data_IF_466303303226
#
_entry.id   IF_466303303226
#
_cell.length_a   1.000
_cell.length_b   1.000
_cell.length_c   1.000
_cell.angle_alpha   90.00
_cell.angle_beta   90.00
_cell.angle_gamma   90.00
#
_symmetry.space_group_name_H-M   'P 1'
#
loop_
_entity.id
_entity.type
_entity.pdbx_description
1 polymer ?
2 non-polymer ?
3 non-polymer ?
4 non-polymer ?
5 non-polymer ?
6 non-polymer ?
7 non-polymer ?
8 water ?
#
# COMPACT_ATOMS: atom_id res chain seq x y z
N UNK A 1 2.61 -10.55 12.63
CA UNK A 1 2.89 -9.10 12.47
C UNK A 1 4.18 -8.91 11.67
N UNK A 2 4.34 -7.73 11.09
CA UNK A 2 5.60 -7.36 10.46
C UNK A 2 6.07 -6.03 11.04
N UNK A 3 7.36 -5.78 10.96
CA UNK A 3 7.97 -4.59 11.55
C UNK A 3 8.97 -3.90 10.61
N UNK A 4 9.12 -2.59 10.78
CA UNK A 4 10.17 -1.83 10.08
C UNK A 4 10.66 -0.68 10.96
N UNK A 5 11.99 -0.57 11.07
CA UNK A 5 12.62 0.47 11.87
C UNK A 5 13.40 1.43 10.97
N UNK A 6 13.10 2.72 11.06
CA UNK A 6 13.78 3.71 10.26
C UNK A 6 15.19 3.99 10.80
N UNK A 7 15.41 3.76 12.09
CA UNK A 7 16.73 3.93 12.67
C UNK A 7 17.66 2.87 12.12
N UNK A 8 18.65 3.32 11.34
CA UNK A 8 19.61 2.41 10.70
C UNK A 8 19.10 1.80 9.40
N UNK A 9 17.94 2.24 8.93
CA UNK A 9 17.35 1.69 7.71
C UNK A 9 18.21 1.96 6.49
N UNK A 10 18.25 0.99 5.59
CA UNK A 10 18.92 1.15 4.30
C UNK A 10 18.13 0.36 3.25
N UNK A 11 18.53 0.44 1.97
CA UNK A 11 17.73 -0.26 0.97
C UNK A 11 17.52 -1.75 1.26
N UNK A 12 18.52 -2.39 1.87
CA UNK A 12 18.43 -3.80 2.22
C UNK A 12 17.37 -4.08 3.30
N UNK A 13 17.40 -3.36 4.41
CA UNK A 13 16.43 -3.59 5.50
C UNK A 13 15.01 -3.22 5.05
N UNK A 14 14.88 -2.20 4.22
CA UNK A 14 13.57 -1.87 3.65
C UNK A 14 13.10 -3.00 2.75
N UNK A 15 13.99 -3.54 1.93
CA UNK A 15 13.66 -4.69 1.08
C UNK A 15 13.17 -5.89 1.88
N UNK A 16 13.82 -6.14 3.02
CA UNK A 16 13.41 -7.23 3.92
C UNK A 16 12.01 -6.98 4.49
N UNK A 17 11.69 -5.74 4.81
CA UNK A 17 10.36 -5.39 5.32
C UNK A 17 9.27 -5.61 4.28
N UNK A 18 9.52 -5.19 3.04
CA UNK A 18 8.54 -5.35 1.98
C UNK A 18 8.36 -6.85 1.67
N UNK A 19 9.44 -7.62 1.73
CA UNK A 19 9.35 -9.07 1.61
C UNK A 19 8.49 -9.67 2.73
N UNK A 20 8.73 -9.26 3.96
CA UNK A 20 7.93 -9.71 5.12
C UNK A 20 6.45 -9.36 4.92
N UNK A 21 6.20 -8.15 4.46
CA UNK A 21 4.83 -7.67 4.23
C UNK A 21 4.11 -8.55 3.21
N UNK A 22 4.73 -8.77 2.06
CA UNK A 22 4.18 -9.67 1.04
C UNK A 22 3.91 -11.07 1.59
N UNK A 23 4.89 -11.59 2.33
CA UNK A 23 4.81 -12.97 2.86
C UNK A 23 3.74 -13.15 3.94
N UNK A 24 3.34 -12.04 4.56
CA UNK A 24 2.29 -12.06 5.58
C UNK A 24 0.88 -12.12 4.98
N UNK A 25 0.75 -11.86 3.68
CA UNK A 25 -0.55 -11.89 3.03
C UNK A 25 -0.82 -13.32 2.57
N UNK A 26 -1.94 -13.90 3.03
CA UNK A 26 -2.21 -15.29 2.70
C UNK A 26 -2.72 -15.45 1.27
N UNK A 27 -2.39 -16.58 0.67
CA UNK A 27 -2.92 -16.94 -0.64
C UNK A 27 -2.99 -18.46 -0.75
N UNK A 28 -3.87 -18.92 -1.62
CA UNK A 28 -4.17 -20.33 -1.77
C UNK A 28 -3.82 -20.79 -3.20
N UNK A 29 -3.35 -19.85 -4.01
CA UNK A 29 -3.27 -20.01 -5.46
C UNK A 29 -2.36 -18.92 -6.03
N UNK A 30 -1.57 -19.25 -7.03
CA UNK A 30 -0.88 -18.24 -7.84
C UNK A 30 -1.48 -18.25 -9.23
N UNK A 31 -1.53 -17.08 -9.84
CA UNK A 31 -2.03 -16.91 -11.19
C UNK A 31 -0.89 -16.31 -11.97
N UNK A 32 -0.42 -17.04 -12.99
CA UNK A 32 0.80 -16.71 -13.72
C UNK A 32 1.96 -16.41 -12.76
N UNK A 33 2.09 -17.28 -11.75
CA UNK A 33 3.15 -17.24 -10.74
C UNK A 33 3.14 -16.04 -9.79
N UNK A 34 1.99 -15.35 -9.73
CA UNK A 34 1.79 -14.23 -8.83
C UNK A 34 0.76 -14.62 -7.80
N UNK A 35 1.08 -14.45 -6.51
CA UNK A 35 0.10 -14.76 -5.46
C UNK A 35 -1.24 -14.04 -5.68
N UNK A 36 -2.32 -14.80 -5.53
CA UNK A 36 -3.68 -14.29 -5.68
C UNK A 36 -4.26 -14.08 -4.28
N UNK A 37 -4.54 -12.84 -3.93
CA UNK A 37 -5.11 -12.56 -2.61
C UNK A 37 -6.48 -13.20 -2.49
N UNK A 38 -6.85 -13.50 -1.24
CA UNK A 38 -8.08 -14.24 -0.97
C UNK A 38 -9.33 -13.39 -1.21
N UNK A 39 -10.43 -14.03 -1.61
CA UNK A 39 -11.70 -13.32 -1.78
C UNK A 39 -12.14 -12.64 -0.48
N UNK A 40 -11.96 -13.35 0.63
CA UNK A 40 -12.32 -12.82 1.93
C UNK A 40 -11.67 -13.63 3.04
N UNK A 41 -11.64 -13.03 4.22
CA UNK A 41 -11.12 -13.65 5.43
C UNK A 41 -12.03 -13.16 6.54
N UNK A 42 -12.39 -14.05 7.46
CA UNK A 42 -13.35 -13.72 8.49
C UNK A 42 -12.67 -13.42 9.81
N UNK A 43 -13.19 -12.41 10.50
CA UNK A 43 -12.76 -12.07 11.83
C UNK A 43 -11.47 -11.29 11.84
N UNK A 44 -10.72 -11.46 12.93
CA UNK A 44 -9.49 -10.72 13.16
C UNK A 44 -8.39 -11.09 12.18
N UNK A 45 -8.44 -12.32 11.64
CA UNK A 45 -7.45 -12.79 10.67
C UNK A 45 -7.38 -11.98 9.39
N UNK A 46 -8.40 -11.16 9.15
CA UNK A 46 -8.45 -10.28 7.99
C UNK A 46 -7.37 -9.18 8.03
N UNK A 47 -6.87 -8.85 9.22
CA UNK A 47 -6.03 -7.68 9.40
C UNK A 47 -4.61 -8.03 9.84
N UNK A 48 -3.65 -7.51 9.09
CA UNK A 48 -2.24 -7.60 9.42
C UNK A 48 -1.84 -6.34 10.17
N UNK A 49 -1.00 -6.52 11.19
CA UNK A 49 -0.45 -5.39 11.94
C UNK A 49 0.99 -5.14 11.52
N UNK A 50 1.25 -3.89 11.10
CA UNK A 50 2.60 -3.44 10.76
C UNK A 50 3.08 -2.52 11.86
N UNK A 51 4.17 -2.90 12.52
CA UNK A 51 4.79 -2.06 13.53
C UNK A 51 5.88 -1.21 12.88
N UNK A 52 5.65 0.10 12.83
CA UNK A 52 6.59 1.02 12.20
C UNK A 52 7.24 1.93 13.25
N UNK A 53 8.56 2.05 13.21
CA UNK A 53 9.31 2.86 14.16
C UNK A 53 10.04 3.98 13.44
N UNK A 54 9.84 5.20 13.91
CA UNK A 54 10.56 6.33 13.35
C UNK A 54 12.00 6.30 13.85
N UNK A 55 12.81 7.22 13.34
CA UNK A 55 14.23 7.26 13.66
C UNK A 55 14.50 7.31 15.17
N UNK A 56 13.65 8.02 15.92
CA UNK A 56 13.78 8.14 17.37
C UNK A 56 13.25 6.94 18.14
N UNK A 57 12.66 5.97 17.44
CA UNK A 57 12.21 4.75 18.09
C UNK A 57 10.76 4.78 18.56
N UNK A 58 10.06 5.88 18.28
CA UNK A 58 8.63 5.95 18.53
C UNK A 58 7.91 5.14 17.47
N UNK A 59 6.71 4.66 17.81
CA UNK A 59 6.07 3.64 16.99
C UNK A 59 4.57 3.86 16.79
N UNK A 60 4.10 3.47 15.60
CA UNK A 60 2.68 3.29 15.34
C UNK A 60 2.47 1.87 14.86
N UNK A 61 1.26 1.36 15.05
CA UNK A 61 0.88 0.08 14.50
C UNK A 61 -0.20 0.32 13.47
N UNK A 62 0.01 -0.16 12.25
CA UNK A 62 -0.91 0.07 11.14
C UNK A 62 -1.65 -1.22 10.83
N UNK A 63 -2.98 -1.14 10.75
CA UNK A 63 -3.82 -2.29 10.41
C UNK A 63 -4.07 -2.34 8.92
N UNK A 64 -3.74 -3.48 8.31
CA UNK A 64 -3.84 -3.68 6.87
C UNK A 64 -4.78 -4.86 6.58
N UNK A 65 -5.77 -4.64 5.71
CA UNK A 65 -6.68 -5.69 5.24
C UNK A 65 -5.91 -6.62 4.29
N UNK A 66 -5.78 -7.89 4.66
CA UNK A 66 -4.90 -8.80 3.90
C UNK A 66 -5.48 -9.26 2.56
N UNK A 67 -6.75 -8.96 2.30
CA UNK A 67 -7.39 -9.32 1.03
C UNK A 67 -7.09 -8.30 -0.08
N UNK A 68 -6.81 -7.05 0.30
CA UNK A 68 -6.60 -5.97 -0.69
C UNK A 68 -5.42 -5.03 -0.40
N UNK A 69 -4.69 -5.28 0.68
CA UNK A 69 -3.58 -4.43 1.15
C UNK A 69 -3.99 -2.98 1.45
N UNK A 70 -5.27 -2.78 1.77
CA UNK A 70 -5.78 -1.45 2.13
C UNK A 70 -5.52 -1.17 3.61
N UNK A 71 -4.96 0.00 3.90
CA UNK A 71 -4.76 0.42 5.26
C UNK A 71 -6.10 0.84 5.84
N UNK A 72 -6.46 0.28 6.99
CA UNK A 72 -7.76 0.55 7.62
C UNK A 72 -7.66 1.64 8.69
N UNK A 73 -6.55 1.66 9.40
CA UNK A 73 -6.37 2.54 10.54
C UNK A 73 -5.04 2.27 11.20
N UNK A 74 -4.78 2.94 12.31
CA UNK A 74 -3.52 2.77 12.99
C UNK A 74 -3.67 3.14 14.46
N UNK A 75 -2.74 2.66 15.27
CA UNK A 75 -2.70 2.95 16.69
C UNK A 75 -1.47 3.79 16.98
N UNK A 76 -1.67 4.89 17.70
CA UNK A 76 -0.58 5.78 18.09
C UNK A 76 -0.70 6.04 19.59
N UNK A 77 0.20 5.42 20.35
CA UNK A 77 0.15 5.37 21.82
C UNK A 77 -1.16 4.71 22.32
N UNK A 78 -2.09 5.51 22.83
CA UNK A 78 -3.34 4.95 23.38
C UNK A 78 -4.54 5.38 22.57
N UNK A 79 -4.32 5.96 21.39
CA UNK A 79 -5.40 6.40 20.53
C UNK A 79 -5.38 5.64 19.21
N UNK A 80 -6.53 5.09 18.84
CA UNK A 80 -6.70 4.48 17.53
C UNK A 80 -7.33 5.48 16.56
N UNK A 81 -6.98 5.34 15.29
CA UNK A 81 -7.50 6.19 14.22
C UNK A 81 -7.94 5.29 13.07
N UNK A 82 -9.15 5.51 12.56
CA UNK A 82 -9.67 4.73 11.43
C UNK A 82 -10.22 5.64 10.35
N UNK A 83 -10.09 5.20 9.10
CA UNK A 83 -10.69 5.91 7.98
C UNK A 83 -12.21 5.93 8.11
N UNK A 84 -12.82 6.99 7.58
CA UNK A 84 -14.26 7.13 7.62
C UNK A 84 -14.87 6.39 6.44
N UNK A 85 -14.94 5.07 6.58
CA UNK A 85 -15.43 4.19 5.53
C UNK A 85 -15.86 2.87 6.18
N UNK A 86 -16.86 2.17 5.60
CA UNK A 86 -17.40 0.99 6.30
C UNK A 86 -16.40 -0.14 6.57
N UNK A 87 -15.48 -0.36 5.64
CA UNK A 87 -14.45 -1.39 5.80
C UNK A 87 -13.56 -1.11 7.01
N UNK A 88 -13.29 0.17 7.26
CA UNK A 88 -12.47 0.57 8.41
C UNK A 88 -13.23 0.49 9.72
N UNK A 89 -14.51 0.88 9.73
CA UNK A 89 -15.31 0.74 10.94
C UNK A 89 -15.45 -0.74 11.31
N UNK A 90 -15.63 -1.59 10.31
CA UNK A 90 -15.62 -3.04 10.54
C UNK A 90 -14.30 -3.48 11.16
N UNK A 91 -13.17 -3.04 10.60
CA UNK A 91 -11.86 -3.35 11.18
C UNK A 91 -11.76 -2.90 12.64
N UNK A 92 -12.39 -1.77 12.96
CA UNK A 92 -12.34 -1.25 14.33
C UNK A 92 -13.04 -2.16 15.35
N UNK A 93 -13.79 -3.14 14.86
CA UNK A 93 -14.39 -4.15 15.72
C UNK A 93 -13.37 -5.20 16.17
N UNK A 94 -12.25 -5.29 15.46
CA UNK A 94 -11.27 -6.35 15.69
C UNK A 94 -9.88 -5.90 16.17
N UNK A 95 -9.42 -4.72 15.75
CA UNK A 95 -8.06 -4.29 16.09
C UNK A 95 -8.04 -3.01 16.94
N UNK A 96 -7.00 -2.90 17.77
CA UNK A 96 -6.78 -1.72 18.61
C UNK A 96 -7.92 -1.47 19.60
N UNK A 97 -8.61 -2.54 20.00
CA UNK A 97 -9.75 -2.44 20.90
C UNK A 97 -9.36 -1.90 22.28
N UNK A 98 -8.11 -2.15 22.69
CA UNK A 98 -7.60 -1.67 23.97
C UNK A 98 -7.21 -0.19 23.99
N UNK A 99 -7.26 0.49 22.85
CA UNK A 99 -7.04 1.93 22.80
C UNK A 99 -7.98 2.65 23.78
N UNK A 100 -7.45 3.65 24.47
CA UNK A 100 -8.27 4.44 25.39
C UNK A 100 -9.36 5.23 24.66
N UNK A 101 -9.07 5.70 23.46
CA UNK A 101 -10.10 6.34 22.61
C UNK A 101 -9.87 6.01 21.14
N UNK A 102 -10.95 6.12 20.38
CA UNK A 102 -10.93 5.89 18.95
C UNK A 102 -11.41 7.14 18.22
N UNK A 103 -10.56 7.63 17.31
CA UNK A 103 -10.90 8.75 16.46
C UNK A 103 -11.15 8.25 15.05
N UNK A 104 -12.28 8.64 14.48
CA UNK A 104 -12.53 8.39 13.06
C UNK A 104 -12.01 9.59 12.30
N UNK A 105 -11.09 9.35 11.38
CA UNK A 105 -10.53 10.43 10.57
C UNK A 105 -11.64 11.03 9.71
N UNK A 106 -11.53 12.32 9.37
CA UNK A 106 -12.57 13.00 8.59
C UNK A 106 -12.38 12.81 7.07
N UNK A 107 -12.01 11.60 6.68
CA UNK A 107 -11.95 11.22 5.27
C UNK A 107 -11.84 9.71 5.18
N UNK A 108 -12.22 9.18 4.02
CA UNK A 108 -11.94 7.80 3.68
C UNK A 108 -10.50 7.66 3.24
N UNK A 109 -10.08 6.43 2.97
CA UNK A 109 -8.69 6.16 2.64
C UNK A 109 -8.34 6.21 1.16
N UNK A 110 -9.30 6.54 0.29
CA UNK A 110 -8.97 6.52 -1.13
C UNK A 110 -8.14 7.73 -1.50
N UNK A 111 -7.32 7.55 -2.53
CA UNK A 111 -6.37 8.56 -2.94
C UNK A 111 -7.02 9.92 -3.19
N UNK A 112 -8.18 9.92 -3.84
CA UNK A 112 -8.82 11.19 -4.18
C UNK A 112 -9.20 11.98 -2.92
N UNK A 113 -9.81 11.31 -1.96
CA UNK A 113 -10.20 11.98 -0.71
C UNK A 113 -9.02 12.44 0.14
N UNK A 114 -7.97 11.62 0.17
CA UNK A 114 -6.77 11.98 0.92
C UNK A 114 -6.07 13.20 0.33
N UNK A 115 -5.98 13.23 -1.00
CA UNK A 115 -5.38 14.36 -1.72
C UNK A 115 -6.17 15.65 -1.49
N UNK A 116 -7.50 15.55 -1.47
CA UNK A 116 -8.36 16.68 -1.13
C UNK A 116 -8.06 17.20 0.28
N UNK A 117 -8.00 16.29 1.26
CA UNK A 117 -7.73 16.67 2.65
C UNK A 117 -6.32 17.23 2.82
N UNK A 118 -5.35 16.66 2.10
CA UNK A 118 -3.96 17.09 2.20
C UNK A 118 -3.72 18.43 1.50
N UNK A 119 -4.59 18.76 0.54
CA UNK A 119 -4.47 20.01 -0.21
C UNK A 119 -3.51 19.90 -1.38
N UNK A 120 -3.11 18.67 -1.73
CA UNK A 120 -2.24 18.47 -2.89
C UNK A 120 -2.31 17.04 -3.43
N UNK A 121 -2.11 16.89 -4.75
CA UNK A 121 -2.09 15.56 -5.36
C UNK A 121 -0.79 14.90 -5.00
N UNK A 122 -0.71 13.58 -5.07
CA UNK A 122 0.50 12.95 -4.59
C UNK A 122 1.63 13.00 -5.64
N UNK A 123 1.34 13.49 -6.85
CA UNK A 123 2.40 13.89 -7.79
C UNK A 123 3.37 14.91 -7.17
N UNK A 124 2.89 15.65 -6.17
CA UNK A 124 3.62 16.75 -5.56
C UNK A 124 4.19 16.43 -4.18
N UNK A 125 3.90 15.24 -3.66
CA UNK A 125 4.36 14.87 -2.32
C UNK A 125 5.57 13.96 -2.46
N UNK A 126 6.73 14.42 -1.99
CA UNK A 126 7.91 13.56 -2.00
C UNK A 126 7.71 12.31 -1.16
N UNK A 127 8.24 11.20 -1.65
CA UNK A 127 8.22 9.95 -0.91
C UNK A 127 9.64 9.42 -0.83
N UNK A 128 9.83 8.43 0.05
CA UNK A 128 11.15 7.95 0.40
C UNK A 128 11.16 7.50 1.84
N UNK A 129 12.30 7.00 2.29
CA UNK A 129 12.42 6.59 3.68
C UNK A 129 12.41 7.78 4.63
N UNK A 130 13.06 8.90 4.26
CA UNK A 130 12.91 10.06 5.12
C UNK A 130 11.46 10.54 5.25
N UNK A 131 10.72 10.54 4.15
CA UNK A 131 9.31 10.92 4.18
C UNK A 131 8.51 9.95 5.06
N UNK A 132 8.86 8.67 5.05
CA UNK A 132 8.19 7.69 5.91
C UNK A 132 8.45 7.98 7.38
N UNK A 133 9.69 8.29 7.73
CA UNK A 133 10.03 8.72 9.09
C UNK A 133 9.16 9.91 9.54
N UNK A 134 9.02 10.90 8.66
CA UNK A 134 8.19 12.08 8.92
C UNK A 134 6.72 11.68 9.09
N UNK A 135 6.26 10.75 8.26
CA UNK A 135 4.87 10.33 8.26
C UNK A 135 4.51 9.71 9.60
N UNK A 136 5.38 8.81 10.06
CA UNK A 136 5.19 8.13 11.34
C UNK A 136 5.12 9.16 12.45
N UNK A 137 6.05 10.11 12.43
CA UNK A 137 6.10 11.18 13.42
C UNK A 137 4.82 12.02 13.43
N UNK A 138 4.33 12.36 12.24
CA UNK A 138 3.10 13.14 12.11
C UNK A 138 1.91 12.40 12.70
N UNK A 139 1.83 11.11 12.43
CA UNK A 139 0.67 10.33 12.85
C UNK A 139 0.65 10.09 14.36
N UNK A 140 1.77 10.30 15.04
CA UNK A 140 1.82 10.12 16.48
C UNK A 140 0.93 11.10 17.23
N UNK A 141 0.73 12.30 16.67
CA UNK A 141 -0.14 13.29 17.29
C UNK A 141 -1.16 13.84 16.29
N UNK A 142 -2.43 13.74 16.68
CA UNK A 142 -3.52 13.98 15.77
C UNK A 142 -3.48 15.37 15.14
N UNK A 143 -3.50 15.39 13.82
CA UNK A 143 -3.62 16.60 13.04
C UNK A 143 -4.14 16.11 11.69
N UNK A 144 -5.44 16.27 11.42
CA UNK A 144 -6.06 15.55 10.30
C UNK A 144 -5.57 15.99 8.92
N UNK A 145 -5.30 17.28 8.74
CA UNK A 145 -4.72 17.77 7.48
C UNK A 145 -3.32 17.21 7.27
N UNK A 146 -2.47 17.31 8.29
CA UNK A 146 -1.11 16.75 8.21
C UNK A 146 -1.16 15.24 8.00
N UNK A 147 -2.06 14.57 8.72
CA UNK A 147 -2.19 13.12 8.64
C UNK A 147 -2.55 12.63 7.23
N UNK A 148 -3.38 13.37 6.49
CA UNK A 148 -3.72 12.99 5.11
C UNK A 148 -2.48 12.84 4.23
N UNK A 149 -1.58 13.83 4.31
CA UNK A 149 -0.32 13.78 3.59
C UNK A 149 0.56 12.64 4.08
N UNK A 150 0.62 12.46 5.39
CA UNK A 150 1.40 11.38 5.99
C UNK A 150 0.89 10.04 5.49
N UNK A 151 -0.43 9.88 5.43
CA UNK A 151 -1.03 8.64 5.01
C UNK A 151 -0.78 8.35 3.52
N UNK A 152 -0.77 9.39 2.69
CA UNK A 152 -0.39 9.22 1.28
C UNK A 152 1.03 8.68 1.15
N UNK A 153 1.92 9.17 2.00
CA UNK A 153 3.29 8.67 2.03
C UNK A 153 3.32 7.23 2.54
N UNK A 154 2.59 6.97 3.62
CA UNK A 154 2.60 5.66 4.24
C UNK A 154 2.08 4.57 3.30
N UNK A 155 0.96 4.86 2.65
CA UNK A 155 0.34 3.91 1.73
C UNK A 155 1.29 3.53 0.61
N UNK A 156 1.96 4.53 0.04
CA UNK A 156 2.83 4.30 -1.11
C UNK A 156 4.13 3.60 -0.76
N UNK A 157 4.67 3.86 0.44
CA UNK A 157 5.95 3.27 0.83
C UNK A 157 5.77 1.89 1.48
N UNK A 158 4.51 1.48 1.67
CA UNK A 158 4.21 0.17 2.26
C UNK A 158 3.40 -0.68 1.28
N UNK A 159 2.09 -0.45 1.21
CA UNK A 159 1.25 -1.33 0.39
C UNK A 159 1.61 -1.26 -1.08
N UNK A 160 1.79 -0.06 -1.63
CA UNK A 160 2.16 0.07 -3.05
C UNK A 160 3.45 -0.67 -3.37
N UNK A 161 4.48 -0.48 -2.54
CA UNK A 161 5.75 -1.19 -2.72
C UNK A 161 5.59 -2.71 -2.62
N UNK A 162 4.71 -3.16 -1.73
CA UNK A 162 4.41 -4.59 -1.66
C UNK A 162 3.79 -5.10 -2.96
N UNK A 163 2.93 -4.29 -3.57
CA UNK A 163 2.24 -4.69 -4.81
C UNK A 163 3.10 -4.71 -6.06
N UNK A 164 4.10 -3.82 -6.13
CA UNK A 164 4.92 -3.68 -7.31
C UNK A 164 6.39 -3.58 -6.97
N UNK A 165 7.20 -4.46 -7.57
CA UNK A 165 8.64 -4.43 -7.37
C UNK A 165 9.25 -3.10 -7.84
N UNK A 166 8.72 -2.53 -8.93
CA UNK A 166 9.17 -1.23 -9.41
C UNK A 166 9.05 -0.15 -8.31
N UNK A 167 7.93 -0.16 -7.59
CA UNK A 167 7.70 0.85 -6.55
C UNK A 167 8.63 0.61 -5.36
N UNK A 168 8.82 -0.64 -4.97
CA UNK A 168 9.79 -0.98 -3.94
C UNK A 168 11.18 -0.42 -4.28
N UNK A 169 11.58 -0.61 -5.54
CA UNK A 169 12.87 -0.11 -6.02
C UNK A 169 12.94 1.41 -6.02
N UNK A 170 11.84 2.07 -6.37
CA UNK A 170 11.79 3.53 -6.34
C UNK A 170 12.02 4.05 -4.93
N UNK A 171 11.45 3.38 -3.94
CA UNK A 171 11.63 3.78 -2.54
C UNK A 171 13.06 3.50 -2.08
N UNK A 172 13.62 2.36 -2.50
CA UNK A 172 15.02 2.06 -2.20
C UNK A 172 15.98 3.10 -2.75
N UNK A 173 15.66 3.66 -3.92
CA UNK A 173 16.43 4.76 -4.50
C UNK A 173 16.32 6.04 -3.67
N UNK A 174 15.19 6.16 -2.95
CA UNK A 174 14.92 7.31 -2.09
C UNK A 174 15.17 6.99 -0.62
N UNK A 175 16.18 6.15 -0.34
CA UNK A 175 16.48 5.76 1.04
C UNK A 175 16.97 6.92 1.89
N UNK A 176 17.69 7.87 1.28
CA UNK A 176 18.28 8.99 2.03
C UNK A 176 17.96 10.36 1.44
N UNK A 177 17.08 10.39 0.44
CA UNK A 177 16.62 11.62 -0.20
C UNK A 177 15.24 11.38 -0.79
N UNK A 178 14.24 12.09 -0.29
CA UNK A 178 12.90 12.00 -0.84
C UNK A 178 12.83 12.59 -2.25
N UNK A 179 11.89 12.08 -3.03
CA UNK A 179 11.59 12.63 -4.34
C UNK A 179 10.16 12.27 -4.68
N UNK A 180 9.46 13.16 -5.37
CA UNK A 180 8.08 12.89 -5.76
C UNK A 180 8.06 11.60 -6.61
N UNK A 181 6.95 10.84 -6.55
CA UNK A 181 6.90 9.59 -7.31
C UNK A 181 7.04 9.80 -8.81
N UNK A 182 7.65 8.85 -9.50
CA UNK A 182 7.70 8.89 -10.95
C UNK A 182 6.28 8.77 -11.51
N UNK A 183 6.06 9.29 -12.71
CA UNK A 183 4.75 9.15 -13.35
C UNK A 183 4.38 7.65 -13.51
N UNK A 184 5.39 6.81 -13.73
CA UNK A 184 5.20 5.36 -13.79
C UNK A 184 4.65 4.78 -12.48
N UNK A 185 5.21 5.25 -11.37
CA UNK A 185 4.74 4.85 -10.04
C UNK A 185 3.25 5.17 -9.87
N UNK A 186 2.86 6.39 -10.20
CA UNK A 186 1.46 6.80 -10.12
C UNK A 186 0.56 5.92 -10.99
N UNK A 187 1.01 5.68 -12.22
CA UNK A 187 0.29 4.86 -13.18
C UNK A 187 0.03 3.44 -12.63
N UNK A 188 1.07 2.84 -12.05
CA UNK A 188 0.96 1.49 -11.49
C UNK A 188 -0.01 1.45 -10.32
N UNK A 189 0.10 2.44 -9.43
CA UNK A 189 -0.82 2.53 -8.28
C UNK A 189 -2.26 2.57 -8.76
N UNK A 190 -2.51 3.42 -9.73
CA UNK A 190 -3.86 3.59 -10.30
C UNK A 190 -4.36 2.37 -11.07
N UNK A 191 -3.44 1.53 -11.55
CA UNK A 191 -3.77 0.39 -12.41
C UNK A 191 -3.80 -0.98 -11.72
N UNK A 192 -3.58 -1.03 -10.40
CA UNK A 192 -3.43 -2.30 -9.72
C UNK A 192 -4.68 -3.17 -9.82
N UNK A 193 -5.84 -2.57 -9.60
CA UNK A 193 -7.11 -3.28 -9.71
C UNK A 193 -7.33 -3.81 -11.13
N UNK A 194 -7.19 -2.92 -12.11
CA UNK A 194 -7.28 -3.27 -13.53
C UNK A 194 -6.34 -4.39 -13.93
N UNK A 195 -5.06 -4.26 -13.59
CA UNK A 195 -4.07 -5.28 -13.92
C UNK A 195 -4.37 -6.62 -13.26
N UNK A 196 -4.74 -6.58 -11.99
CA UNK A 196 -5.10 -7.78 -11.24
C UNK A 196 -6.24 -8.50 -11.96
N UNK A 197 -7.24 -7.74 -12.38
CA UNK A 197 -8.39 -8.29 -13.10
C UNK A 197 -7.99 -8.93 -14.43
N UNK A 198 -7.27 -8.18 -15.26
CA UNK A 198 -6.89 -8.65 -16.59
C UNK A 198 -5.96 -9.87 -16.57
N UNK A 199 -5.10 -9.95 -15.56
CA UNK A 199 -4.23 -11.11 -15.37
C UNK A 199 -5.07 -12.33 -15.02
N UNK A 200 -6.08 -12.15 -14.19
CA UNK A 200 -7.00 -13.24 -13.87
C UNK A 200 -7.88 -13.64 -15.06
N UNK A 201 -8.33 -12.66 -15.84
CA UNK A 201 -9.15 -12.96 -17.03
C UNK A 201 -8.34 -13.64 -18.13
N UNK A 202 -7.04 -13.40 -18.14
CA UNK A 202 -6.14 -14.03 -19.10
C UNK A 202 -6.05 -15.55 -18.92
N UNK A 203 -6.33 -16.05 -17.71
CA UNK A 203 -6.23 -17.48 -17.39
C UNK A 203 -6.94 -18.39 -18.39
N UNK A 204 -8.15 -18.00 -18.78
CA UNK A 204 -8.92 -18.76 -19.79
C UNK A 204 -9.00 -18.07 -21.15
N UNK A 205 -8.05 -17.20 -21.42
CA UNK A 205 -8.02 -16.44 -22.67
C UNK A 205 -6.62 -16.49 -23.26
N UNK A 206 -5.91 -17.60 -23.01
CA UNK A 206 -4.59 -17.85 -23.57
C UNK A 206 -3.55 -16.78 -23.22
N UNK A 207 -3.63 -16.23 -22.01
CA UNK A 207 -2.68 -15.22 -21.57
C UNK A 207 -2.94 -13.82 -22.10
N UNK A 208 -4.06 -13.63 -22.80
CA UNK A 208 -4.42 -12.35 -23.43
C UNK A 208 -5.42 -11.59 -22.56
N UNK A 209 -5.17 -10.30 -22.33
CA UNK A 209 -6.10 -9.43 -21.59
C UNK A 209 -7.37 -9.23 -22.40
N UNK A 210 -8.53 -9.32 -21.74
CA UNK A 210 -9.80 -9.00 -22.39
C UNK A 210 -9.86 -7.51 -22.75
N UNK A 211 -9.29 -6.67 -21.89
CA UNK A 211 -9.18 -5.22 -22.12
C UNK A 211 -7.74 -4.77 -21.83
N UNK A 212 -7.10 -4.08 -22.79
CA UNK A 212 -5.72 -3.63 -22.54
C UNK A 212 -5.62 -2.61 -21.42
N UNK A 213 -4.49 -2.64 -20.71
CA UNK A 213 -4.21 -1.68 -19.64
C UNK A 213 -3.16 -0.68 -20.11
N UNK A 214 -3.48 0.61 -20.03
CA UNK A 214 -2.54 1.66 -20.42
C UNK A 214 -1.71 2.10 -19.21
N UNK A 215 -0.39 2.05 -19.35
CA UNK A 215 0.54 2.49 -18.32
C UNK A 215 1.53 3.51 -18.85
N UNK A 216 2.17 4.23 -17.93
CA UNK A 216 3.32 5.07 -18.26
C UNK A 216 4.57 4.30 -17.83
N UNK A 217 5.57 4.23 -18.71
CA UNK A 217 6.81 3.53 -18.38
C UNK A 217 7.83 4.48 -17.74
N UNK A 218 9.00 3.96 -17.41
CA UNK A 218 10.07 4.73 -16.76
C UNK A 218 10.46 6.04 -17.44
N UNK A 219 10.30 6.11 -18.76
CA UNK A 219 10.74 7.28 -19.54
C UNK A 219 9.62 8.30 -19.73
N UNK A 220 8.48 8.08 -19.07
CA UNK A 220 7.34 8.96 -19.21
C UNK A 220 6.50 8.63 -20.44
N UNK A 221 6.82 7.52 -21.09
CA UNK A 221 6.12 7.11 -22.31
C UNK A 221 4.93 6.20 -22.01
N UNK A 222 3.78 6.56 -22.58
CA UNK A 222 2.52 5.84 -22.37
C UNK A 222 2.47 4.59 -23.25
N UNK A 223 2.18 3.44 -22.64
CA UNK A 223 2.16 2.16 -23.37
C UNK A 223 0.98 1.27 -22.99
N UNK A 224 0.70 0.31 -23.87
CA UNK A 224 -0.42 -0.62 -23.71
C UNK A 224 0.05 -2.00 -23.29
N UNK A 225 -0.56 -2.54 -22.24
CA UNK A 225 -0.27 -3.90 -21.78
C UNK A 225 -1.44 -4.77 -22.25
N UNK A 226 -1.14 -5.78 -23.06
CA UNK A 226 -2.18 -6.58 -23.70
C UNK A 226 -2.18 -8.05 -23.32
N UNK A 227 -1.12 -8.51 -22.67
CA UNK A 227 -0.99 -9.93 -22.36
C UNK A 227 0.06 -10.20 -21.28
N UNK A 228 0.08 -11.44 -20.79
CA UNK A 228 0.92 -11.81 -19.63
C UNK A 228 2.42 -11.90 -19.91
N UNK A 229 2.85 -11.77 -21.16
CA UNK A 229 4.30 -11.75 -21.44
C UNK A 229 4.95 -10.41 -21.12
N UNK A 230 4.14 -9.40 -20.82
CA UNK A 230 4.67 -8.08 -20.52
C UNK A 230 5.48 -8.08 -19.22
N UNK A 231 6.52 -7.25 -19.20
CA UNK A 231 7.38 -7.10 -18.04
C UNK A 231 6.62 -6.75 -16.76
N UNK A 232 5.53 -6.00 -16.91
CA UNK A 232 4.71 -5.63 -15.75
C UNK A 232 4.19 -6.90 -15.06
N UNK A 233 3.85 -7.91 -15.86
CA UNK A 233 3.29 -9.15 -15.33
C UNK A 233 4.37 -10.15 -14.90
N UNK A 234 5.43 -10.30 -15.70
CA UNK A 234 6.46 -11.31 -15.43
C UNK A 234 7.43 -10.90 -14.34
N UNK A 235 7.63 -9.60 -14.15
CA UNK A 235 8.69 -9.11 -13.24
C UNK A 235 8.22 -8.19 -12.10
N UNK A 236 7.19 -7.39 -12.36
CA UNK A 236 6.86 -6.23 -11.54
C UNK A 236 5.77 -6.52 -10.49
N UNK A 237 4.55 -6.79 -10.93
CA UNK A 237 3.43 -6.99 -10.00
C UNK A 237 3.70 -8.21 -9.11
N UNK A 238 3.44 -8.06 -7.81
CA UNK A 238 3.76 -9.11 -6.82
C UNK A 238 2.53 -9.70 -6.12
N UNK A 239 1.39 -9.05 -6.27
CA UNK A 239 0.15 -9.44 -5.60
C UNK A 239 -1.03 -9.12 -6.52
N UNK A 240 -2.01 -10.00 -6.53
CA UNK A 240 -3.23 -9.80 -7.32
C UNK A 240 -4.44 -9.62 -6.42
N UNK A 241 -5.14 -8.51 -6.62
CA UNK A 241 -6.46 -8.29 -6.05
C UNK A 241 -7.40 -9.31 -6.66
N UNK A 242 -8.04 -10.13 -5.82
CA UNK A 242 -8.98 -11.13 -6.29
C UNK A 242 -10.12 -10.47 -7.04
N UNK A 243 -10.42 -10.99 -8.23
CA UNK A 243 -11.48 -10.44 -9.08
C UNK A 243 -12.86 -10.39 -8.41
N UNK A 244 -13.07 -11.25 -7.42
CA UNK A 244 -14.29 -11.22 -6.62
C UNK A 244 -14.46 -9.92 -5.82
N UNK A 245 -13.35 -9.22 -5.59
CA UNK A 245 -13.35 -7.92 -4.92
C UNK A 245 -13.23 -6.72 -5.89
N UNK A 246 -13.47 -6.96 -7.18
CA UNK A 246 -13.37 -5.93 -8.21
C UNK A 246 -14.71 -5.71 -8.90
#
# INVERSE_FOLDING_TARGET
DVSFRLSGADPSSYGMFIKDLRNALPHTEKVYNIPLLLPSVSGAGRYLLMHLFNYDGNTITVAVDVTNVYIMGYLALTTSYFFNEPAADLASQYVFRSARRKITLPYSGNYERLQIAAGKPREKIPIGLPALDTAISTLLHYDSTAAAGALLVLIQTTAEAARFKYIEQQIQERAYRDEVPSSATISLENSWSGLSKQIQLAQGNNGVFRTPTVLVDSKGNRVQITNVTSNVVTSNIQLLLNTKNI
#
